data_IF_511851967001
#
_entry.id   IF_511851967001
#
_cell.length_a   1.000
_cell.length_b   1.000
_cell.length_c   1.000
_cell.angle_alpha   90.00
_cell.angle_beta   90.00
_cell.angle_gamma   90.00
#
_symmetry.space_group_name_H-M   'P 1'
#
loop_
_entity.id
_entity.type
_entity.pdbx_description
1 polymer ?
#
# COMPACT_ATOMS: atom_id res chain seq x y z
N UNK A 1 -13.85 11.00 -0.98
CA UNK A 1 -13.46 9.45 -1.31
C UNK A 1 -11.63 9.55 -1.26
N UNK A 2 -11.41 9.14 -0.20
CA UNK A 2 -9.55 8.99 -0.22
C UNK A 2 -9.26 8.25 -1.34
N UNK A 3 -8.18 8.85 -2.24
CA UNK A 3 -8.05 7.58 -3.81
C UNK A 3 -6.91 6.51 -2.96
N UNK A 4 -6.40 6.44 -2.08
CA UNK A 4 -5.77 4.83 -1.29
C UNK A 4 -7.19 4.10 -1.36
N UNK A 5 -7.97 4.54 -0.48
CA UNK A 5 -8.76 3.53 0.09
C UNK A 5 -9.62 3.09 -1.68
N UNK A 6 -9.86 3.85 -2.34
CA UNK A 6 -10.28 3.37 -3.59
C UNK A 6 -9.84 2.45 -4.06
N UNK A 7 -8.45 2.91 -4.13
CA UNK A 7 -7.57 1.80 -4.95
C UNK A 7 -7.77 0.11 -4.00
N UNK A 8 -7.27 0.41 -2.65
CA UNK A 8 -7.82 -0.96 -1.63
C UNK A 8 -8.83 -1.66 -2.04
N UNK A 9 -10.02 -1.02 -1.93
CA UNK A 9 -11.39 -1.51 -2.29
C UNK A 9 -11.98 -2.14 -3.49
N UNK A 10 -11.13 -1.54 -4.31
CA UNK A 10 -11.69 -2.19 -5.88
C UNK A 10 -10.96 -3.21 -6.26
N UNK A 11 -9.68 -3.54 -5.47
CA UNK A 11 -7.91 -4.39 -5.42
C UNK A 11 -7.94 -4.38 -6.67
N UNK A 12 -7.88 -3.18 -7.36
CA UNK A 12 -7.11 -2.56 -8.47
C UNK A 12 -5.97 -1.87 -7.84
N UNK A 13 -4.92 -2.28 -7.21
CA UNK A 13 -3.43 -1.97 -6.55
C UNK A 13 -2.97 -1.60 -7.46
N UNK A 14 -2.32 -1.61 -9.13
CA UNK A 14 -1.47 -2.02 -9.60
C UNK A 14 -0.82 -0.16 -10.16
N UNK A 15 -1.27 0.75 -10.04
CA UNK A 15 -1.20 2.09 -9.65
C UNK A 15 -1.06 2.73 -8.68
N UNK A 16 -1.45 1.80 -7.33
CA UNK A 16 -1.47 2.59 -6.20
C UNK A 16 -0.28 3.79 -5.84
N UNK A 17 1.05 3.00 -6.45
CA UNK A 17 2.79 3.67 -6.46
C UNK A 17 2.10 5.40 -6.98
N UNK A 18 1.50 5.95 -7.38
CA UNK A 18 1.35 6.78 -8.18
C UNK A 18 0.75 7.78 -7.19
N UNK A 19 0.21 7.07 -5.74
CA UNK A 19 -0.31 8.12 -4.79
C UNK A 19 0.29 8.30 -4.07
N UNK A 20 2.07 7.61 -3.74
CA UNK A 20 2.80 7.71 -2.83
C UNK A 20 4.03 8.68 -3.35
N UNK A 21 4.85 9.46 -2.44
CA UNK A 21 5.75 10.57 -2.62
C UNK A 21 6.57 9.47 -3.13
N UNK A 22 7.79 10.33 -3.97
CA UNK A 22 9.33 9.31 -3.89
C UNK A 22 9.77 9.18 -3.07
N UNK A 23 10.34 9.82 -1.22
CA UNK A 23 10.60 9.01 -0.70
C UNK A 23 8.94 8.34 0.30
N UNK A 24 8.36 7.68 0.30
CA UNK A 24 7.61 6.96 0.72
C UNK A 24 7.98 6.49 2.09
N UNK A 25 7.28 6.18 3.13
CA UNK A 25 8.43 5.40 4.20
C UNK A 25 6.71 4.70 4.35
N UNK A 26 7.25 3.27 4.25
CA UNK A 26 5.76 2.35 5.11
C UNK A 26 6.80 1.62 6.28
N UNK A 27 6.01 1.72 7.71
CA UNK A 27 6.33 1.23 9.02
C UNK A 27 5.34 0.27 9.09
N UNK A 28 6.00 -0.83 8.73
CA UNK A 28 6.02 -2.68 9.32
C UNK A 28 5.83 -2.81 10.45
N UNK A 29 4.45 -3.12 11.47
CA UNK A 29 4.79 -4.07 12.63
C UNK A 29 5.22 -5.45 12.35
N UNK A 30 5.10 -5.84 11.65
CA UNK A 30 6.13 -7.34 11.65
C UNK A 30 7.32 -7.66 11.07
N UNK A 31 7.82 -6.42 9.72
CA UNK A 31 9.48 -6.53 9.28
C UNK A 31 10.25 -5.42 10.57
N UNK A 32 9.65 -5.15 11.36
CA UNK A 32 10.98 -4.19 12.38
C UNK A 32 11.54 -3.30 11.49
N UNK A 33 11.21 -3.00 10.53
CA UNK A 33 12.62 -1.74 9.43
C UNK A 33 11.56 -1.19 8.63
N UNK A 34 11.86 -0.13 8.21
CA UNK A 34 11.07 0.95 7.40
C UNK A 34 11.13 0.27 6.00
N UNK A 35 10.33 0.05 4.94
CA UNK A 35 10.37 0.55 3.72
C UNK A 35 10.74 1.70 3.03
N UNK A 36 11.36 2.04 2.17
CA UNK A 36 11.86 3.44 1.79
C UNK A 36 11.49 3.48 0.34
N UNK A 37 10.68 4.26 0.00
CA UNK A 37 10.29 4.80 -1.33
C UNK A 37 9.50 4.50 -2.36
N UNK A 38 8.76 4.60 -3.11
CA UNK A 38 8.07 4.54 -3.76
C UNK A 38 7.55 2.76 -4.31
N UNK A 39 8.55 2.95 -5.04
CA UNK A 39 8.59 1.51 -5.83
C UNK A 39 8.04 0.67 -4.50
N UNK A 40 9.50 0.10 -3.72
CA UNK A 40 9.16 -0.14 -2.38
C UNK A 40 7.84 -0.72 -1.67
N UNK A 41 7.65 0.74 -1.34
CA UNK A 41 6.27 0.72 -0.75
C UNK A 41 4.73 0.31 -1.49
N UNK A 42 4.81 0.54 -2.58
CA UNK A 42 3.93 0.00 -3.57
C UNK A 42 3.93 -1.43 -3.76
N UNK A 43 4.83 -1.96 -3.98
CA UNK A 43 4.79 -3.80 -4.11
C UNK A 43 4.63 -4.26 -3.02
N UNK A 44 5.35 -4.18 -1.73
CA UNK A 44 4.94 -4.38 -0.59
C UNK A 44 3.21 -4.25 0.01
N UNK A 45 2.26 -2.98 -0.15
CA UNK A 45 1.36 -2.87 -0.36
C UNK A 45 0.61 -3.56 -1.26
N UNK A 46 0.71 -3.70 -2.56
CA UNK A 46 0.41 -4.61 -3.57
C UNK A 46 0.61 -6.41 -3.10
N UNK A 47 1.84 -6.90 -2.56
CA UNK A 47 1.42 -8.19 -2.16
C UNK A 47 1.08 -8.69 -1.00
N UNK A 48 0.78 -7.33 -0.06
CA UNK A 48 -0.42 -7.63 1.06
C UNK A 48 -1.89 -7.82 0.65
N UNK A 49 -2.07 -6.71 -0.20
CA UNK A 49 -3.53 -6.49 -1.15
C UNK A 49 -4.26 -7.89 -1.91
N UNK A 50 -3.21 -8.28 -2.56
CA UNK A 50 -3.37 -10.16 -3.24
C UNK A 50 -3.02 -11.16 -1.75
N UNK A 51 -2.67 -10.92 -0.68
CA UNK A 51 -2.69 -12.36 0.43
C UNK A 51 -4.10 -12.15 1.00
N UNK A 52 -4.23 -10.77 1.59
CA UNK A 52 -5.90 -10.73 2.38
C UNK A 52 -6.97 -10.84 1.39
N UNK A 53 -7.85 -11.47 1.57
CA UNK A 53 -9.25 -11.60 0.89
C UNK A 53 -9.71 -10.70 1.86
N UNK A 54 -10.28 -9.58 1.38
CA UNK A 54 -10.98 -8.58 2.73
C UNK A 54 -9.69 -7.37 3.38
N UNK A 55 -8.43 -6.60 2.85
CA UNK A 55 -7.93 -5.64 3.00
C UNK A 55 -8.92 -4.51 3.18
N UNK A 56 -9.33 -3.70 4.67
CA UNK A 56 -10.04 -2.42 4.08
C UNK A 56 -9.32 -1.20 5.80
N UNK A 57 -9.35 -0.20 4.62
CA UNK A 57 -8.55 1.43 5.19
C UNK A 57 -9.58 1.34 6.54
N UNK A 58 -8.80 1.78 7.23
CA UNK A 58 -9.92 2.24 8.36
C UNK A 58 -9.08 3.51 8.14
N UNK A 59 -10.38 4.66 8.41
CA UNK A 59 -9.84 6.31 8.91
C UNK A 59 -9.84 6.44 10.57
#
# INVERSE_FOLDING_TARGET
>A
MHAFRAAIESGDVTTIGDLFTHDAILHSPIAYRPYRGRRTVAAVITAVANVFDGLRHRV
#
